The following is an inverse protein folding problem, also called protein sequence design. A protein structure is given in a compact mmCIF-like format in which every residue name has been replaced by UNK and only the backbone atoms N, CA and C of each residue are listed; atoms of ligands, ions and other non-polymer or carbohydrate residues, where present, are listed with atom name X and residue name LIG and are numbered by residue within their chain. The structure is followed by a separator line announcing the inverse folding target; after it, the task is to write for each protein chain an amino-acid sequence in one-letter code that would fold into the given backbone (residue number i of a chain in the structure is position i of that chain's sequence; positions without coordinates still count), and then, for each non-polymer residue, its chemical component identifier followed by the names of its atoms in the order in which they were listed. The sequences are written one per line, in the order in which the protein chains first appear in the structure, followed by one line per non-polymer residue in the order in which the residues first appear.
data_IF_426475260197
#
_entry.id   IF_426475260197
#
_cell.length_a   1.000
_cell.length_b   1.000
_cell.length_c   1.000
_cell.angle_alpha   90.00
_cell.angle_beta   90.00
_cell.angle_gamma   90.00
#
_symmetry.space_group_name_H-M   'P 1'
#
loop_
_entity.id
_entity.type
_entity.pdbx_description
1 polymer ?
#
# COMPACT_ATOMS: atom_id res chain seq x y z
N UNK A 1 -0.33 14.11 21.24
CA UNK A 1 -0.56 14.43 20.23
C UNK A 1 -1.42 15.48 20.11
N UNK A 2 -1.21 16.93 20.20
CA UNK A 2 -2.48 17.65 19.51
C UNK A 2 -2.77 17.80 18.23
N UNK A 3 -3.80 18.83 17.95
CA UNK A 3 -3.65 19.07 16.66
C UNK A 3 -2.37 20.16 16.12
N UNK A 4 -2.72 21.08 16.82
CA UNK A 4 -1.08 22.01 16.67
C UNK A 4 0.26 21.02 16.50
N UNK A 5 0.44 19.87 17.30
CA UNK A 5 1.67 19.39 17.21
C UNK A 5 1.99 18.60 16.06
N UNK A 6 0.37 18.08 15.68
CA UNK A 6 0.59 17.34 14.32
C UNK A 6 0.81 18.16 12.96
N UNK A 7 0.21 19.61 13.23
CA UNK A 7 0.64 20.64 12.23
C UNK A 7 1.84 21.05 12.37
N UNK A 8 3.03 21.35 12.96
CA UNK A 8 4.11 21.85 13.39
C UNK A 8 5.02 20.68 12.67
N UNK A 9 4.84 19.38 12.64
CA UNK A 9 5.06 17.71 12.22
C UNK A 9 5.08 18.10 10.78
N UNK A 10 3.54 18.16 10.28
CA UNK A 10 2.98 17.81 8.86
C UNK A 10 4.05 19.46 8.42
N UNK A 11 4.75 20.34 8.97
CA UNK A 11 5.40 22.00 8.04
C UNK A 11 6.41 21.01 8.36
N UNK A 12 7.33 20.64 9.00
CA UNK A 12 8.65 20.28 9.17
C UNK A 12 9.05 18.71 8.53
N UNK A 13 7.74 18.18 7.67
CA UNK A 13 7.64 16.84 7.11
C UNK A 13 7.10 17.37 5.57
N UNK A 14 6.89 17.96 5.25
CA UNK A 14 6.13 18.23 4.37
C UNK A 14 6.68 18.22 2.48
N UNK A 15 7.69 19.07 2.68
CA UNK A 15 8.85 18.76 1.45
C UNK A 15 9.46 17.18 1.56
N UNK A 16 9.05 16.60 2.09
CA UNK A 16 9.70 15.32 2.11
C UNK A 16 8.58 13.79 2.17
N UNK A 17 7.32 14.63 2.30
CA UNK A 17 6.51 13.73 2.29
C UNK A 17 5.94 13.89 0.93
N UNK A 18 5.71 15.04 0.61
CA UNK A 18 5.89 15.62 -1.07
C UNK A 18 6.70 15.09 -2.37
N UNK A 19 7.93 15.00 -1.44
CA UNK A 19 8.84 14.18 -2.63
C UNK A 19 8.77 12.81 -2.28
N UNK A 20 8.21 12.19 -1.44
CA UNK A 20 8.03 10.60 -1.77
C UNK A 20 6.81 10.34 -2.14
N UNK A 21 5.81 11.11 -2.42
CA UNK A 21 4.72 10.73 -3.39
C UNK A 21 4.65 11.40 -4.78
N UNK A 22 5.76 12.23 -5.14
CA UNK A 22 6.70 12.59 -6.45
C UNK A 22 7.19 11.07 -7.15
N UNK A 23 8.18 10.44 -6.07
CA UNK A 23 8.16 9.17 -6.52
C UNK A 23 7.42 8.09 -6.67
N UNK A 24 6.37 8.14 -5.81
CA UNK A 24 5.53 6.91 -6.26
C UNK A 24 4.53 7.03 -7.70
N UNK A 25 4.58 8.52 -7.69
CA UNK A 25 3.86 9.28 -9.36
C UNK A 25 4.94 8.73 -10.83
N UNK A 26 5.86 8.37 -10.10
CA UNK A 26 6.83 8.22 -11.52
C UNK A 26 7.25 6.41 -11.57
N UNK A 27 6.83 6.15 -10.30
CA UNK A 27 6.39 4.16 -10.41
C UNK A 27 5.56 3.75 -11.96
N UNK A 28 4.41 4.72 -11.95
CA UNK A 28 3.54 4.43 -12.74
C UNK A 28 4.42 4.55 -14.26
N UNK A 29 4.99 5.93 -14.22
CA UNK A 29 5.34 6.22 -15.64
C UNK A 29 6.89 5.03 -16.39
N UNK A 30 7.88 4.10 -14.67
CA UNK A 30 8.25 3.25 -15.10
C UNK A 30 7.68 2.18 -15.88
N UNK A 31 6.95 2.09 -16.30
CA UNK A 31 5.56 0.95 -16.84
C UNK A 31 5.39 -0.14 -15.75
N UNK A 32 5.00 -1.52 -16.59
CA UNK A 32 4.03 -2.27 -16.10
C UNK A 32 5.02 -3.41 -15.51
N UNK A 33 6.35 -3.27 -15.32
CA UNK A 33 7.60 -4.22 -14.37
C UNK A 33 7.30 -3.77 -12.62
N UNK A 34 7.94 -1.87 -13.15
CA UNK A 34 7.64 -1.11 -11.85
C UNK A 34 6.51 -1.32 -11.36
N UNK A 35 5.14 -1.32 -11.76
CA UNK A 35 3.74 -1.54 -11.44
C UNK A 35 3.80 -2.93 -10.62
N UNK A 36 4.48 -3.88 -11.32
CA UNK A 36 3.89 -5.54 -10.68
C UNK A 36 5.34 -5.42 -9.75
N UNK A 37 6.39 -5.36 -9.66
CA UNK A 37 7.10 -5.17 -8.55
C UNK A 37 6.22 -4.19 -7.45
N UNK A 38 5.74 -3.36 -7.46
CA UNK A 38 5.30 -2.48 -6.01
C UNK A 38 4.31 -3.67 -5.55
N UNK A 39 3.39 -4.02 -6.56
CA UNK A 39 2.12 -5.02 -6.32
C UNK A 39 2.93 -6.20 -5.33
N UNK A 40 4.19 -6.96 -5.80
CA UNK A 40 4.83 -7.61 -4.83
C UNK A 40 5.24 -7.33 -3.75
N UNK A 41 5.60 -6.12 -3.76
CA UNK A 41 6.35 -5.19 -2.49
C UNK A 41 5.03 -5.06 -1.62
N UNK A 42 3.64 -4.97 -1.98
CA UNK A 42 2.49 -4.60 -1.18
C UNK A 42 2.32 -5.89 -0.33
N UNK A 43 2.67 -7.17 -1.46
CA UNK A 43 2.32 -8.85 -0.83
C UNK A 43 3.15 -8.55 0.22
N UNK A 44 4.41 -8.61 0.46
CA UNK A 44 5.32 -8.92 1.03
C UNK A 44 5.39 -7.68 2.45
N UNK A 45 4.56 -6.85 2.14
CA UNK A 45 4.75 -5.80 3.55
C UNK A 45 2.86 -6.40 4.11
N UNK A 46 2.12 -7.21 3.69
CA UNK A 46 0.95 -7.72 4.55
C UNK A 46 1.51 -8.35 5.69
N UNK A 47 1.29 -7.54 6.57
CA UNK A 47 1.65 -7.65 8.09
C UNK A 47 3.21 -7.92 8.72
N UNK A 48 3.94 -7.14 7.94
CA UNK A 48 5.61 -7.08 7.94
C UNK A 48 6.01 -5.68 8.06
N UNK A 49 6.93 -5.66 8.24
CA UNK A 49 7.27 -4.39 7.91
C UNK A 49 8.06 -3.67 6.51
N UNK A 50 8.00 -2.49 6.55
CA UNK A 50 7.89 -2.07 5.07
C UNK A 50 10.17 -2.50 4.48
N UNK A 51 10.98 -2.09 5.84
CA UNK A 51 12.11 -2.60 5.62
C UNK A 51 12.11 -4.31 4.98
N UNK A 52 11.31 -5.09 5.73
CA UNK A 52 11.37 -6.40 5.63
C UNK A 52 10.90 -6.69 3.77
N UNK A 53 9.71 -5.95 3.39
CA UNK A 53 9.40 -6.09 2.05
C UNK A 53 10.12 -5.67 1.05
N UNK A 54 11.45 -4.74 1.50
CA UNK A 54 12.19 -3.86 0.43
C UNK A 54 13.38 -5.29 0.28
N UNK A 55 13.70 -5.80 1.22
CA UNK A 55 14.75 -7.10 1.02
C UNK A 55 13.62 -7.95 0.49
N UNK A 56 12.82 -8.58 0.76
CA UNK A 56 12.26 -9.65 0.29
C UNK A 56 12.31 -8.98 -1.69
N UNK A 57 11.81 -8.06 -1.88
CA UNK A 57 11.39 -7.24 -3.56
C UNK A 57 13.20 -7.35 -3.89
N UNK A 58 13.78 -6.80 -3.05
CA UNK A 58 15.37 -6.99 -3.62
C UNK A 58 15.87 -8.38 -3.83
N UNK A 59 15.95 -9.32 -2.97
CA UNK A 59 16.04 -11.09 -2.99
C UNK A 59 15.31 -11.51 -4.49
N UNK A 60 14.09 -11.04 -4.50
CA UNK A 60 12.70 -11.92 -5.75
C UNK A 60 13.24 -11.08 -6.89
N UNK A 61 13.91 -9.65 -7.06
CA UNK A 61 13.58 -8.86 -8.13
C UNK A 61 14.63 -10.16 -9.60
N UNK A 62 15.65 -10.29 -9.62
CA UNK A 62 16.30 -11.32 -10.64
C UNK A 62 15.71 -12.34 -11.27
N UNK A 63 14.27 -12.45 -10.62
CA UNK A 63 13.12 -13.77 -11.03
C UNK A 63 12.07 -13.36 -10.80
N UNK A 64 12.10 -11.79 -10.79
CA UNK A 64 10.52 -11.54 -10.49
C UNK A 64 8.91 -11.99 -11.21
N UNK A 65 9.51 -11.87 -12.49
CA UNK A 65 8.75 -12.14 -13.76
C UNK A 65 8.77 -13.92 -14.29
N UNK A 66 10.06 -14.36 -13.70
CA UNK A 66 10.20 -15.97 -14.53
C UNK A 66 10.19 -17.09 -13.70
N UNK A 67 10.64 -16.41 -11.72
CA UNK A 67 10.80 -17.57 -11.39
C UNK A 67 9.20 -18.46 -10.77
N UNK A 68 9.61 -19.42 -10.70
CA UNK A 68 8.49 -20.37 -10.24
C UNK A 68 8.36 -20.24 -8.54
N UNK A 69 7.68 -21.22 -7.77
CA UNK A 69 7.33 -20.89 -6.31
C UNK A 69 8.54 -21.36 -5.99
N UNK A 70 9.36 -22.08 -6.09
CA UNK A 70 10.64 -22.89 -5.30
C UNK A 70 11.42 -21.73 -5.58
N UNK A 71 11.50 -21.19 -6.52
CA UNK A 71 12.48 -20.29 -6.52
C UNK A 71 12.13 -19.04 -6.20
N UNK A 72 11.20 -18.61 -5.76
CA UNK A 72 10.54 -17.14 -5.06
C UNK A 72 11.25 -17.46 -3.80
N UNK A 73 10.32 -19.27 -3.45
CA UNK A 73 10.57 -19.27 -1.67
C UNK A 73 12.01 -19.19 -1.38
N UNK A 74 12.76 -19.84 -2.05
CA UNK A 74 13.97 -20.06 -1.56
C UNK A 74 14.97 -18.99 -1.76
N UNK A 75 14.52 -17.55 -2.82
CA UNK A 75 14.85 -16.21 -2.64
C UNK A 75 15.05 -15.75 -1.08
N UNK A 76 13.69 -15.96 -0.52
CA UNK A 76 12.49 -15.24 0.64
C UNK A 76 12.96 -16.21 1.84
N UNK A 77 13.85 -17.30 2.05
CA UNK A 77 13.83 -17.88 3.16
C UNK A 77 14.52 -17.40 3.63
N UNK A 78 13.89 -17.25 5.33
CA UNK A 78 14.54 -16.37 6.25
C UNK A 78 14.86 -14.97 6.21
N UNK A 79 14.14 -14.57 5.01
CA UNK A 79 14.13 -12.87 4.85
C UNK A 79 12.47 -12.76 5.08
N UNK A 80 11.67 -13.35 4.82
CA UNK A 80 9.99 -12.89 5.53
C UNK A 80 9.41 -14.17 6.43
N UNK A 81 8.57 -13.79 7.42
CA UNK A 81 7.78 -14.51 7.95
C UNK A 81 7.05 -15.56 7.52
N UNK A 82 6.86 -15.42 6.51
CA UNK A 82 5.50 -16.21 5.80
C UNK A 82 6.47 -16.53 4.41
N UNK A 83 7.14 -17.47 3.79
CA UNK A 83 8.12 -17.18 2.99
C UNK A 83 7.31 -18.02 2.00
N UNK A 84 7.04 -18.95 2.07
CA UNK A 84 5.85 -20.23 1.63
C UNK A 84 4.67 -19.63 0.88
N UNK A 85 3.74 -19.13 1.99
CA UNK A 85 2.85 -18.02 1.23
C UNK A 85 2.75 -17.23 0.60
N UNK A 86 3.88 -16.44 0.89
CA UNK A 86 4.20 -15.19 0.08
C UNK A 86 4.58 -15.37 -1.31
N UNK A 87 5.46 -16.55 -1.35
CA UNK A 87 5.80 -16.95 -2.96
C UNK A 87 4.80 -17.75 -3.81
N UNK A 88 3.96 -18.16 -3.31
CA UNK A 88 2.71 -19.11 -3.73
C UNK A 88 2.03 -17.87 -4.28
N UNK A 89 1.53 -16.76 -2.99
CA UNK A 89 0.89 -15.51 -3.76
C UNK A 89 1.18 -15.09 -5.17
N UNK A 90 2.88 -14.73 -4.84
CA UNK A 90 3.28 -13.98 -5.79
C UNK A 90 3.07 -14.94 -7.42
N UNK A 91 3.75 -15.57 -7.25
CA UNK A 91 3.49 -16.55 -8.65
C UNK A 91 2.00 -17.20 -8.94
N UNK A 92 1.24 -17.23 -7.99
CA UNK A 92 -0.40 -17.33 -8.74
C UNK A 92 -1.07 -16.27 -8.98
N UNK A 93 -0.91 -14.85 -8.31
CA UNK A 93 -0.92 -13.54 -8.87
C UNK A 93 -0.47 -13.29 -10.06
N UNK A 94 0.77 -13.02 -10.74
CA UNK A 94 1.65 -13.03 -11.44
C UNK A 94 1.11 -13.96 -12.59
N UNK A 95 0.70 -15.61 -12.51
CA UNK A 95 0.64 -15.80 -13.74
C UNK A 95 -1.22 -15.43 -14.33
N UNK A 96 -2.25 -15.10 -12.94
CA UNK A 96 -3.60 -14.47 -13.24
C UNK A 96 -3.25 -13.09 -14.38
N UNK A 97 -2.52 -12.24 -13.70
CA UNK A 97 -2.24 -11.36 -14.59
C UNK A 97 -1.42 -11.09 -15.97
N UNK A 98 -0.36 -12.52 -15.56
CA UNK A 98 -0.28 -12.50 -16.85
C UNK A 98 -0.88 -12.91 -18.31
N UNK A 99 -1.56 -14.18 -17.92
CA UNK A 99 -2.86 -14.76 -18.39
C UNK A 99 -4.28 -13.73 -18.95
N UNK A 100 -4.54 -13.23 -18.39
CA UNK A 100 -5.73 -12.27 -18.35
C UNK A 100 -5.14 -10.99 -19.11
N UNK A 101 -4.57 -10.43 -18.61
CA UNK A 101 -4.23 -9.06 -18.60
C UNK A 101 -2.61 -9.46 -19.55
N UNK A 102 -1.94 -10.11 -20.24
CA UNK A 102 -0.55 -9.93 -20.30
C UNK A 102 0.54 -9.51 -20.08
N UNK A 103 0.29 -9.20 -18.60
CA UNK A 103 0.70 -8.33 -17.18
C UNK A 103 1.00 -6.91 -17.84
N UNK A 104 0.33 -6.36 -18.84
CA UNK A 104 -0.22 -5.62 -18.87
C UNK A 104 -1.04 -4.11 -17.95
N UNK A 105 -0.16 -3.97 -16.77
CA UNK A 105 -0.40 -3.53 -15.43
C UNK A 105 -0.94 -1.81 -16.08
N UNK A 106 -0.63 -1.04 -17.00
CA UNK A 106 -1.15 0.48 -17.34
C UNK A 106 -2.05 0.01 -17.94
N UNK A 107 -2.61 -0.61 -18.58
CA UNK A 107 -3.41 -0.80 -19.54
C UNK A 107 -4.69 -1.21 -18.40
N UNK A 108 -4.50 -2.25 -17.54
CA UNK A 108 -5.45 -2.74 -17.07
C UNK A 108 -6.04 -1.74 -15.82
N UNK A 109 -5.05 -0.64 -14.91
CA UNK A 109 -5.69 0.30 -14.19
C UNK A 109 -6.06 1.47 -14.88
N UNK A 110 -6.05 1.60 -16.48
CA UNK A 110 -6.56 2.30 -17.49
C UNK A 110 -7.82 1.94 -17.57
N UNK A 111 -8.40 0.79 -17.68
CA UNK A 111 -9.89 0.14 -17.87
C UNK A 111 -10.60 0.15 -16.87
N UNK A 112 -10.08 0.46 -15.48
CA UNK A 112 -10.61 0.54 -14.40
C UNK A 112 -11.26 2.07 -14.03
N UNK A 113 -12.41 2.14 -14.03
CA UNK A 113 -13.00 3.94 -14.12
C UNK A 113 -12.78 4.78 -13.21
N UNK A 114 -13.21 4.23 -11.71
CA UNK A 114 -12.61 4.74 -10.79
C UNK A 114 -11.56 4.67 -9.84
N UNK A 115 -11.55 4.88 -8.83
CA UNK A 115 -10.75 4.95 -7.57
C UNK A 115 -11.21 3.77 -6.79
N UNK A 116 -12.45 4.02 -6.41
CA UNK A 116 -13.01 2.75 -5.86
C UNK A 116 -13.13 1.07 -6.85
N UNK A 117 -13.38 1.26 -7.92
CA UNK A 117 -13.09 -0.14 -9.14
C UNK A 117 -11.48 -0.75 -8.84
N UNK A 118 -11.08 0.08 -8.95
CA UNK A 118 -9.42 0.14 -8.88
C UNK A 118 -9.24 -0.67 -7.34
N UNK A 119 -9.28 -0.08 -6.32
CA UNK A 119 -9.28 -0.97 -5.30
C UNK A 119 -9.83 -2.04 -5.27
N UNK A 120 -10.80 -2.29 -5.51
CA UNK A 120 -12.01 -3.53 -5.17
C UNK A 120 -11.63 -4.54 -6.13
N UNK A 121 -10.56 -4.20 -7.19
CA UNK A 121 -10.45 -4.79 -8.34
C UNK A 121 -9.08 -5.88 -7.69
N UNK A 122 -8.31 -5.43 -6.48
CA UNK A 122 -6.72 -5.76 -6.22
C UNK A 122 -7.36 -6.38 -4.48
N UNK A 123 -8.67 -6.06 -3.93
CA UNK A 123 -8.87 -6.09 -3.46
C UNK A 123 -9.54 -7.23 -2.71
N UNK A 124 -10.42 -7.52 -3.76
CA UNK A 124 -11.35 -8.41 -3.97
C UNK A 124 -11.81 -9.57 -4.80
N UNK A 125 -10.98 -9.36 -6.04
CA UNK A 125 -10.58 -10.63 -6.78
C UNK A 125 -9.65 -11.54 -6.25
N UNK A 126 -10.80 -12.68 -6.28
CA UNK A 126 -9.99 -13.95 -5.44
C UNK A 126 -8.93 -14.49 -6.04
N UNK A 127 -8.00 -14.02 -7.90
CA UNK A 127 -6.88 -14.19 -7.90
C UNK A 127 -6.14 -13.49 -8.13
N UNK A 128 -5.76 -12.20 -7.63
CA UNK A 128 -4.70 -11.31 -6.43
C UNK A 128 -5.05 -12.12 -5.26
N UNK A 129 -3.93 -12.59 -5.05
CA UNK A 129 -3.65 -12.99 -3.69
C UNK A 129 -2.74 -12.34 -2.75
N UNK A 130 -2.95 -12.46 -1.03
CA UNK A 130 -2.62 -11.30 -0.30
C UNK A 130 -2.48 -9.99 0.01
N UNK A 131 -3.50 -9.95 -1.42
CA UNK A 131 -4.06 -7.79 -1.03
C UNK A 131 -5.13 -8.13 -0.44
N UNK A 132 -5.44 -7.37 1.08
CA UNK A 132 -7.00 -6.64 0.94
C UNK A 132 -6.61 -5.26 0.78
N UNK A 133 -7.97 -4.78 1.47
CA UNK A 133 -8.28 -3.39 0.71
C UNK A 133 -7.21 -2.80 1.20
N UNK A 134 -6.48 -2.37 2.32
CA UNK A 134 -5.24 -2.20 3.27
C UNK A 134 -3.75 -2.14 2.11
N UNK A 135 -3.77 -3.28 1.79
CA UNK A 135 -2.68 -3.69 0.52
C UNK A 135 -3.21 -3.21 -0.60
N UNK A 136 -4.65 -2.57 -1.17
CA UNK A 136 -4.69 -2.12 -2.33
C UNK A 136 -4.82 -0.84 -2.26
N UNK A 137 -4.77 -0.19 -1.54
CA UNK A 137 -5.15 1.16 -0.84
C UNK A 137 -3.55 1.30 -0.98
N UNK A 138 -2.65 0.66 0.18
CA UNK A 138 -1.04 0.77 -0.20
C UNK A 138 -0.38 0.78 -1.61
N UNK A 139 -0.85 -0.25 -2.54
CA UNK A 139 -0.16 -0.72 -4.03
C UNK A 139 -0.56 0.36 -4.91
N UNK A 140 -1.98 0.95 -4.62
CA UNK A 140 -2.68 2.31 -5.69
C UNK A 140 -1.69 3.73 -4.99
N UNK A 141 -1.93 4.04 -4.05
CA UNK A 141 -0.26 5.08 -3.54
C UNK A 141 0.60 5.25 -3.80
N UNK A 142 1.40 3.83 -3.62
CA UNK A 142 3.08 3.55 -4.05
C UNK A 142 2.84 3.60 -5.88
N UNK A 143 2.25 3.69 -6.61
CA UNK A 143 2.07 3.95 -7.83
C UNK A 143 1.33 5.21 -8.41
N UNK A 144 0.99 6.37 -7.25
CA UNK A 144 0.84 7.45 -7.25
C UNK A 144 -0.44 7.86 -7.98
N UNK A 145 -1.46 6.64 -7.33
CA UNK A 145 -3.14 7.11 -7.14
C UNK A 145 -3.33 8.04 -5.85
N UNK A 146 -4.39 8.77 -6.42
CA UNK A 146 -4.28 9.60 -4.75
C UNK A 146 -5.97 8.98 -4.57
N UNK A 147 -6.12 9.27 -3.60
CA UNK A 147 -7.86 9.27 -2.75
C UNK A 147 -8.11 7.95 -1.90
N UNK A 148 -6.80 7.31 -1.74
CA UNK A 148 -6.62 6.17 -0.55
C UNK A 148 -6.37 6.27 0.21
N UNK A 149 -7.21 5.78 1.71
CA UNK A 149 -6.09 5.54 3.11
C UNK A 149 -6.03 4.57 3.16
N UNK A 150 -4.47 4.35 3.74
CA UNK A 150 -3.79 3.05 4.44
C UNK A 150 -3.90 3.07 5.72
N UNK A 151 -5.41 2.26 5.92
CA UNK A 151 -5.83 2.20 7.04
C UNK A 151 -4.95 1.26 7.81
N UNK A 152 -3.48 0.86 8.60
CA UNK A 152 -2.52 0.53 9.25
C UNK A 152 -2.43 0.83 10.81
N UNK A 153 -2.05 -0.44 11.28
CA UNK A 153 -1.99 -0.40 13.08
C UNK A 153 -1.67 1.15 13.14
N UNK A 154 -0.99 2.00 12.77
CA UNK A 154 -0.21 2.99 13.28
C UNK A 154 -1.13 4.54 12.68
N UNK A 155 -1.85 4.14 11.64
CA UNK A 155 -2.85 5.05 11.19
C UNK A 155 -3.59 4.56 12.19
N UNK A 156 -4.61 3.86 12.03
CA UNK A 156 -6.00 3.71 12.95
C UNK A 156 -5.54 3.72 14.07
N UNK A 157 -4.05 3.46 15.14
CA UNK A 157 -4.18 4.43 16.32
C UNK A 157 -4.01 5.59 16.74
N UNK A 158 -3.33 6.31 15.60
CA UNK A 158 -3.58 7.99 15.61
C UNK A 158 -4.64 8.59 15.17
N UNK A 159 -5.71 7.84 14.46
CA UNK A 159 -7.19 8.26 13.96
C UNK A 159 -7.69 8.26 15.86
N UNK A 160 -7.47 6.99 16.13
CA UNK A 160 -8.45 6.74 17.55
C UNK A 160 -7.43 7.88 18.54
N UNK A 161 -6.43 8.12 18.80
CA UNK A 161 -5.69 9.14 19.87
C UNK A 161 -6.57 10.22 19.47
N UNK A 162 -6.89 10.88 18.27
CA UNK A 162 -6.90 12.30 17.64
C UNK A 162 -8.96 12.31 17.98
N UNK A 163 -9.15 11.45 18.11
CA UNK A 163 -10.71 11.11 18.38
C UNK A 163 -11.60 10.81 17.35
N UNK A 164 -10.76 10.77 15.77
CA UNK A 164 -11.55 10.49 14.57
C UNK A 164 -12.07 9.14 14.46
N UNK A 165 -11.98 8.09 15.05
CA UNK A 165 -12.85 6.84 15.04
C UNK A 165 -12.42 6.27 16.53
N UNK A 166 -13.79 5.15 16.78
CA UNK A 166 -14.35 5.12 18.06
C UNK A 166 -13.15 3.92 19.10
N UNK A 167 -12.36 3.27 17.95
CA UNK A 167 -11.41 2.43 18.22
C UNK A 167 -10.51 2.17 17.50
N UNK A 168 -8.94 1.69 17.42
CA UNK A 168 -8.22 1.38 16.85
C UNK A 168 -8.23 -0.04 16.06
N UNK A 169 -8.82 -0.25 16.13
CA UNK A 169 -9.48 -2.01 15.49
C UNK A 169 -9.28 -1.69 14.17
N UNK A 170 -8.59 -2.74 13.24
CA UNK A 170 -8.66 -3.21 12.48
C UNK A 170 -10.04 -3.19 11.41
N UNK A 171 -10.69 -2.71 10.11
CA UNK A 171 -12.02 -2.64 9.67
C UNK A 171 -12.08 -4.52 9.22
N UNK A 172 -13.12 -4.94 9.64
CA UNK A 172 -13.66 -6.11 9.58
C UNK A 172 -14.34 -6.58 8.03
N UNK A 173 -14.72 -5.49 7.24
CA UNK A 173 -15.04 -5.57 6.01
C UNK A 173 -14.97 -3.93 5.18
N UNK A 174 -15.38 -4.06 4.08
CA UNK A 174 -15.19 -2.90 2.83
C UNK A 174 -15.82 -2.20 3.24
N UNK A 175 -17.21 -1.99 3.58
CA UNK A 175 -18.00 -1.36 4.06
C UNK A 175 -17.39 -0.20 5.52
N UNK A 176 -16.81 -1.00 6.71
CA UNK A 176 -16.02 -0.23 8.01
C UNK A 176 -14.51 0.32 7.28
N UNK A 177 -14.07 -0.37 6.36
CA UNK A 177 -13.07 -0.07 5.26
C UNK A 177 -13.16 1.43 5.00
N UNK A 178 -14.33 2.16 4.16
CA UNK A 178 -14.53 3.15 3.55
C UNK A 178 -15.26 4.22 4.35
N UNK A 179 -15.84 3.45 5.48
CA UNK A 179 -16.51 4.24 6.45
C UNK A 179 -15.27 5.04 7.15
N UNK A 180 -14.17 4.10 7.90
CA UNK A 180 -13.36 5.24 8.57
C UNK A 180 -12.53 6.11 7.51
N UNK A 181 -12.02 5.35 6.10
CA UNK A 181 -11.92 6.48 5.11
C UNK A 181 -12.61 7.57 5.22
N UNK A 182 -13.89 8.03 4.50
CA UNK A 182 -14.49 9.32 4.53
C UNK A 182 -14.28 9.58 5.74
N UNK A 183 -14.56 9.51 7.35
CA UNK A 183 -14.13 9.62 8.19
C UNK A 183 -12.75 10.89 8.66
N UNK A 184 -11.81 10.19 7.71
CA UNK A 184 -10.31 10.58 7.53
C UNK A 184 -9.94 11.94 6.51
N UNK A 185 -10.52 11.42 5.49
CA UNK A 185 -11.23 12.71 4.76
C UNK A 185 -11.54 14.48 5.20
N UNK A 186 -12.93 13.54 5.96
CA UNK A 186 -13.06 14.72 6.35
C UNK A 186 -12.74 15.40 7.79
N UNK A 187 -11.40 14.83 8.12
CA UNK A 187 -10.68 15.07 9.68
C UNK A 187 -9.69 15.58 8.87
N UNK A 188 -9.11 15.31 7.92
CA UNK A 188 -8.50 15.82 7.00
C UNK A 188 -8.09 17.06 6.18
N UNK A 189 -9.58 17.59 5.89
CA UNK A 189 -9.68 19.01 5.34
C UNK A 189 -9.95 19.81 6.63
N UNK A 190 -10.53 19.28 8.04
CA UNK A 190 -11.27 20.02 9.25
C UNK A 190 -9.46 20.37 9.68
N UNK A 191 -8.86 19.48 9.71
CA UNK A 191 -6.81 19.97 10.27
C UNK A 191 -6.15 20.85 9.04
N UNK A 192 -6.91 20.85 7.59
CA UNK A 192 -6.36 21.40 6.41
C UNK A 192 -4.92 21.04 6.09
N UNK A 193 -4.79 19.79 6.35
CA UNK A 193 -3.41 18.52 5.46
C UNK A 193 -3.96 18.05 4.54
N UNK A 194 -3.56 17.78 3.41
CA UNK A 194 -3.95 17.30 2.41
C UNK A 194 -3.81 15.41 2.92
N UNK A 195 -4.88 14.86 2.31
CA UNK A 195 -5.31 13.37 2.31
C UNK A 195 -4.36 12.49 2.07
N UNK A 196 -4.00 12.71 0.70
CA UNK A 196 -2.77 11.93 0.30
C UNK A 196 -1.46 12.10 0.73
N UNK A 197 -1.15 13.35 1.99
CA UNK A 197 -0.33 13.02 2.75
C UNK A 197 0.24 13.05 4.10
N UNK A 198 -1.73 12.55 4.61
CA UNK A 198 -1.99 12.29 5.71
C UNK A 198 -1.41 10.68 6.27
N UNK A 199 -1.30 9.95 5.52
CA UNK A 199 -0.91 8.21 5.80
C UNK A 199 0.34 8.36 6.53
N UNK A 200 1.55 9.15 5.26
CA UNK A 200 2.42 9.18 5.51
C UNK A 200 3.28 10.39 6.77
N UNK A 201 2.59 11.40 7.23
CA UNK A 201 2.54 11.96 8.80
C UNK A 201 2.18 11.19 9.41
N UNK A 202 1.19 10.48 9.77
CA UNK A 202 0.62 9.99 10.55
C UNK A 202 1.59 8.60 11.06
N UNK A 203 1.81 8.35 10.00
CA UNK A 203 3.34 6.70 10.17
C UNK A 203 4.47 7.44 10.69
N UNK A 204 4.78 8.51 10.09
CA UNK A 204 6.43 8.81 10.19
C UNK A 204 6.57 9.03 11.48
N UNK A 205 5.24 9.84 11.84
CA UNK A 205 4.92 10.22 13.52
C UNK A 205 5.29 9.37 14.74
N UNK A 206 4.81 7.89 13.93
CA UNK A 206 5.21 6.91 15.02
C UNK A 206 6.27 5.89 14.40
N UNK A 207 7.21 6.00 13.68
CA UNK A 207 7.79 5.17 13.16
C UNK A 207 9.13 5.90 12.98
N UNK A 208 9.20 7.73 13.23
CA UNK A 208 10.47 8.31 13.02
C UNK A 208 10.90 8.43 11.27
N UNK A 209 10.71 7.40 10.36
CA UNK A 209 10.92 7.59 9.15
C UNK A 209 9.75 7.87 8.08
N UNK A 210 10.12 7.99 7.06
CA UNK A 210 9.25 7.94 5.63
C UNK A 210 9.26 7.15 4.56
N UNK A 211 8.89 6.09 4.39
CA UNK A 211 8.81 5.34 3.49
C UNK A 211 7.85 4.82 2.63
N UNK A 212 7.67 3.95 2.50
CA UNK A 212 6.56 3.41 1.59
C UNK A 212 5.73 2.57 1.84
#
# INVERSE_FOLDING_TARGET
MTIEELRRAYETKREAIRARLAEFEETYRRGDHAIFEELVFCIFTAGASARMGLRCVEAVRPILLTGDESQMLNAINGLHLYPAARAAYIVHTRNYLQREYSLRMQSLLESLTDHYERRRFFAENPNIKGIGYKEASHFLRNIGFRGYAILDKHVLRSLHEFGVIPSPNPPKNARQYLEIESKMKEWADSIQIDFDELDLLLWSNKTGEILK
#
